data_IF_648031551317
#
_entry.id   IF_648031551317
#
_cell.length_a   1.000
_cell.length_b   1.000
_cell.length_c   1.000
_cell.angle_alpha   90.00
_cell.angle_beta   90.00
_cell.angle_gamma   90.00
#
_symmetry.space_group_name_H-M   'P 1'
#
loop_
_entity.id
_entity.type
_entity.pdbx_description
1 polymer ?
#
# COMPACT_ATOMS: atom_id res chain seq x y z
N UNK A 1 -19.36 59.42 10.72
CA UNK A 1 -18.61 57.83 11.30
C UNK A 1 -17.96 57.54 9.63
N UNK A 2 -17.07 57.70 9.42
CA UNK A 2 -15.67 58.06 8.49
C UNK A 2 -16.28 56.72 7.59
N UNK A 3 -16.76 57.04 6.30
CA UNK A 3 -16.97 56.29 4.72
C UNK A 3 -15.14 55.48 4.55
N UNK A 4 -14.37 56.06 4.91
CA UNK A 4 -12.81 55.31 4.94
C UNK A 4 -13.09 53.83 5.75
N UNK A 5 -13.91 53.79 6.62
CA UNK A 5 -13.58 52.42 7.61
C UNK A 5 -13.97 51.60 7.34
N UNK A 6 -15.32 51.61 6.22
CA UNK A 6 -16.32 50.55 5.86
C UNK A 6 -15.46 49.88 4.86
N UNK A 7 -14.71 50.78 4.22
CA UNK A 7 -14.09 50.26 2.60
C UNK A 7 -11.89 49.69 3.29
N UNK A 8 -11.84 50.32 4.48
CA UNK A 8 -10.91 49.13 4.87
C UNK A 8 -10.97 48.22 5.53
N UNK A 9 -11.93 48.29 6.03
CA UNK A 9 -12.65 46.50 6.63
C UNK A 9 -13.44 45.63 5.70
N UNK A 10 -13.67 46.40 5.22
CA UNK A 10 -13.90 45.27 3.24
C UNK A 10 -12.95 44.76 2.46
N UNK A 11 -11.64 45.52 2.78
CA UNK A 11 -10.45 45.47 1.87
C UNK A 11 -9.81 44.30 2.84
N UNK A 12 -9.92 44.35 4.48
CA UNK A 12 -9.14 43.64 5.87
C UNK A 12 -9.88 42.36 5.62
N UNK A 13 -10.87 42.55 4.88
CA UNK A 13 -11.83 41.22 4.82
C UNK A 13 -11.55 40.13 3.73
N UNK A 14 -11.18 40.46 2.39
CA UNK A 14 -10.74 40.52 1.60
C UNK A 14 -9.81 39.74 1.31
N UNK A 15 -8.83 40.35 2.03
CA UNK A 15 -7.25 39.84 1.95
C UNK A 15 -7.12 38.26 3.11
N UNK A 16 -7.71 38.44 4.39
CA UNK A 16 -8.24 37.42 5.23
C UNK A 16 -9.23 35.90 4.77
N UNK A 17 -9.82 36.47 3.87
CA UNK A 17 -10.85 35.34 3.25
C UNK A 17 -9.41 34.44 1.89
N UNK A 18 -8.54 35.16 0.96
CA UNK A 18 -7.72 35.01 -0.06
C UNK A 18 -6.21 34.20 0.78
N UNK A 19 -6.22 34.55 1.91
CA UNK A 19 -5.05 33.83 3.30
C UNK A 19 -5.79 32.89 3.48
N UNK A 20 -6.93 32.74 3.79
CA UNK A 20 -7.78 31.96 4.05
C UNK A 20 -8.09 30.36 3.08
N UNK A 21 -8.50 30.42 1.80
CA UNK A 21 -8.18 29.80 0.51
C UNK A 21 -6.92 29.48 0.26
N UNK A 22 -5.55 30.15 0.97
CA UNK A 22 -4.80 29.65 0.25
C UNK A 22 -3.96 28.51 1.49
N UNK A 23 -4.67 28.88 2.58
CA UNK A 23 -3.92 27.82 3.34
C UNK A 23 -4.85 26.73 3.29
N UNK A 24 -5.95 26.76 3.07
CA UNK A 24 -6.96 25.25 3.05
C UNK A 24 -6.10 24.81 1.75
N UNK A 25 -6.09 25.17 0.29
CA UNK A 25 -5.64 24.45 -0.71
C UNK A 25 -3.94 23.67 -0.52
N UNK A 26 -2.98 24.66 0.28
CA UNK A 26 -1.98 24.16 1.08
C UNK A 26 -2.08 22.48 1.92
N UNK A 27 -3.22 22.85 2.60
CA UNK A 27 -3.19 21.74 3.84
C UNK A 27 -4.10 20.30 2.84
N UNK A 28 -4.34 21.09 1.74
CA UNK A 28 -5.18 20.11 0.83
C UNK A 28 -4.03 18.92 -0.01
N UNK A 29 -2.78 20.08 -0.07
CA UNK A 29 -1.33 19.43 -0.83
C UNK A 29 -0.63 17.88 0.01
N UNK A 30 -0.78 18.53 1.50
CA UNK A 30 0.04 17.86 2.19
C UNK A 30 -1.12 16.40 2.79
N UNK A 31 -2.56 16.44 2.71
CA UNK A 31 -2.95 15.60 2.50
C UNK A 31 -2.83 14.54 1.17
N UNK A 32 -1.86 14.42 0.62
CA UNK A 32 -1.34 13.22 -0.13
C UNK A 32 -1.71 12.24 0.82
N UNK A 33 -2.49 11.80 0.40
CA UNK A 33 -3.16 10.48 1.22
C UNK A 33 -2.67 9.31 0.20
N UNK A 34 -1.41 9.31 0.43
CA UNK A 34 -0.94 7.35 0.04
C UNK A 34 -1.28 6.57 0.92
N UNK A 35 -2.70 6.42 0.54
CA UNK A 35 -3.43 5.31 0.89
C UNK A 35 -3.94 4.68 -0.48
N UNK A 36 -3.40 4.65 -1.75
CA UNK A 36 -3.42 2.97 -1.70
C UNK A 36 -2.42 2.82 -1.39
N UNK A 37 -2.46 1.66 -0.29
CA UNK A 37 -1.36 0.26 -0.11
C UNK A 37 -2.16 -0.42 -1.37
N UNK A 38 -1.26 -0.14 -2.45
CA UNK A 38 -1.02 -1.06 -3.37
C UNK A 38 -0.83 -2.18 -2.71
N UNK A 39 -1.80 -3.14 -3.06
CA UNK A 39 -1.59 -4.77 -2.38
C UNK A 39 -0.39 -5.02 -3.01
N UNK A 40 0.55 -5.26 -1.92
CA UNK A 40 1.91 -5.71 -2.31
C UNK A 40 2.17 -6.19 -3.61
N UNK A 41 2.67 -5.88 -4.66
CA UNK A 41 2.57 -6.57 -6.02
C UNK A 41 3.11 -7.90 -6.06
N UNK A 42 3.84 -8.97 -5.21
CA UNK A 42 3.90 -10.20 -5.09
C UNK A 42 2.06 -10.73 -4.50
N UNK A 43 1.47 -10.31 -3.69
CA UNK A 43 -0.19 -10.50 -3.97
C UNK A 43 -0.94 -10.51 -5.29
N UNK A 44 -0.72 -10.44 -5.64
CA UNK A 44 -1.37 -9.72 -6.58
C UNK A 44 -0.84 -10.31 -8.19
N UNK A 45 0.43 -10.66 -8.07
CA UNK A 45 1.23 -11.40 -9.64
C UNK A 45 1.05 -12.92 -8.58
N UNK A 46 1.07 -13.52 -7.65
CA UNK A 46 1.20 -14.70 -7.23
C UNK A 46 -0.31 -15.06 -7.42
N UNK A 47 -1.49 -14.60 -7.32
CA UNK A 47 -3.07 -14.45 -7.59
C UNK A 47 -2.94 -14.75 -9.10
N UNK A 48 -2.54 -14.07 -9.73
CA UNK A 48 -2.39 -13.91 -11.41
C UNK A 48 -1.79 -15.65 -11.65
N UNK A 49 -0.56 -15.60 -11.37
CA UNK A 49 0.20 -16.75 -11.41
C UNK A 49 -0.44 -18.25 -11.53
N UNK A 50 -0.92 -18.40 -10.11
CA UNK A 50 -1.60 -19.52 -9.60
C UNK A 50 -2.69 -19.37 -10.64
N UNK A 51 -3.58 -18.48 -11.05
CA UNK A 51 -4.88 -18.19 -11.37
C UNK A 51 -5.90 -18.42 -10.61
N UNK A 52 -5.98 -17.93 -9.24
CA UNK A 52 -7.32 -17.47 -8.48
C UNK A 52 -8.46 -16.34 -9.56
N UNK A 53 -9.49 -16.63 -8.59
CA UNK A 53 -10.42 -15.31 -9.03
C UNK A 53 -10.05 -14.68 -7.72
N UNK A 54 -9.80 -14.60 -6.35
CA UNK A 54 -9.52 -14.03 -5.24
C UNK A 54 -8.64 -14.10 -4.44
N UNK A 55 -7.81 -13.27 -3.90
CA UNK A 55 -6.62 -12.92 -2.79
C UNK A 55 -6.91 -14.42 -1.97
N UNK A 56 -8.17 -14.54 -1.59
CA UNK A 56 -8.68 -15.12 -0.48
C UNK A 56 -8.84 -16.83 -0.66
N UNK A 57 -8.36 -17.45 -2.22
CA UNK A 57 -8.56 -18.84 -2.65
C UNK A 57 -6.95 -19.25 -2.71
N UNK A 58 -5.84 -18.03 -2.30
CA UNK A 58 -4.77 -18.77 -1.96
C UNK A 58 -4.25 -19.74 -1.06
N UNK A 59 -4.79 -19.52 -0.17
CA UNK A 59 -4.78 -20.94 1.23
C UNK A 59 -5.57 -22.17 0.82
N UNK A 60 -6.18 -22.09 -0.36
CA UNK A 60 -7.00 -23.54 -0.76
C UNK A 60 -6.09 -24.22 -1.54
N UNK A 61 -5.43 -23.03 -2.24
CA UNK A 61 -4.55 -24.36 -2.86
C UNK A 61 -2.71 -23.71 -2.92
N UNK A 62 -2.20 -24.58 -1.74
CA UNK A 62 -0.99 -24.30 -0.97
C UNK A 62 -0.05 -24.42 -2.12
N UNK A 63 -0.05 -25.90 -2.56
CA UNK A 63 1.00 -26.32 -3.48
C UNK A 63 1.23 -25.50 -4.99
N UNK A 64 0.21 -25.43 -5.43
CA UNK A 64 0.49 -24.08 -6.95
C UNK A 64 1.02 -22.61 -6.27
N UNK A 65 0.62 -22.24 -5.35
CA UNK A 65 1.32 -21.27 -4.49
C UNK A 65 2.91 -21.03 -4.20
N UNK A 66 3.13 -22.83 -3.90
CA UNK A 66 4.66 -23.13 -3.24
C UNK A 66 5.39 -23.21 -4.87
N UNK A 67 4.74 -23.92 -6.00
CA UNK A 67 5.24 -23.88 -7.29
C UNK A 67 5.41 -22.66 -7.79
N UNK A 68 4.65 -21.60 -7.69
CA UNK A 68 4.52 -19.94 -8.72
C UNK A 68 5.97 -19.59 -7.77
N UNK A 69 5.80 -19.58 -6.19
CA UNK A 69 6.61 -18.88 -5.29
C UNK A 69 8.45 -19.40 -5.75
N UNK A 70 8.60 -20.65 -6.46
CA UNK A 70 9.45 -21.61 -6.54
C UNK A 70 10.14 -20.67 -8.26
N UNK A 71 9.33 -20.42 -8.58
CA UNK A 71 9.80 -19.84 -10.64
C UNK A 71 9.42 -18.53 -10.45
N UNK A 72 9.46 -17.96 -9.15
CA UNK A 72 9.58 -16.31 -8.94
C UNK A 72 10.59 -16.20 -8.52
N UNK A 73 11.06 -14.73 -8.72
CA UNK A 73 12.61 -14.44 -8.30
C UNK A 73 12.04 -13.48 -7.13
N UNK A 74 12.51 -14.06 -6.01
CA UNK A 74 12.48 -13.86 -4.47
C UNK A 74 13.12 -12.67 -4.58
N UNK A 75 13.91 -12.78 -4.95
CA UNK A 75 15.04 -11.38 -4.54
C UNK A 75 14.55 -9.73 -4.70
N UNK A 76 13.38 -9.92 -5.93
CA UNK A 76 12.37 -8.56 -6.21
C UNK A 76 11.71 -8.07 -5.12
N UNK A 77 11.44 -8.68 -4.08
CA UNK A 77 10.70 -8.62 -3.46
C UNK A 77 11.27 -8.26 -2.10
N UNK A 78 10.47 -7.78 -0.91
CA UNK A 78 10.83 -7.52 0.59
C UNK A 78 10.41 -8.69 1.34
N UNK A 79 11.62 -8.78 1.87
CA UNK A 79 11.28 -10.14 3.32
C UNK A 79 9.93 -9.97 4.14
N UNK A 80 9.80 -8.65 4.26
CA UNK A 80 8.03 -8.17 4.74
C UNK A 80 6.80 -8.70 3.90
N UNK A 81 6.73 -8.87 3.06
CA UNK A 81 5.72 -8.68 1.80
C UNK A 81 6.10 -10.20 1.78
N UNK A 82 7.21 -11.03 1.22
CA UNK A 82 7.40 -12.73 1.47
C UNK A 82 6.41 -13.36 3.10
N UNK A 83 6.98 -12.63 4.44
CA UNK A 83 6.89 -13.24 5.19
C UNK A 83 5.48 -13.46 5.52
N UNK A 84 4.13 -12.27 4.76
CA UNK A 84 3.06 -12.10 5.05
C UNK A 84 2.09 -13.15 4.35
N UNK A 85 2.88 -13.42 3.16
CA UNK A 85 2.32 -14.23 2.38
C UNK A 85 2.44 -15.15 2.29
N UNK A 86 3.35 -15.54 2.76
CA UNK A 86 3.73 -17.30 3.77
C UNK A 86 2.50 -17.81 4.99
N UNK A 87 2.88 -16.29 5.85
CA UNK A 87 1.65 -16.17 6.94
C UNK A 87 0.26 -16.30 6.47
N UNK A 88 0.10 -16.01 5.19
CA UNK A 88 -1.23 -15.82 5.07
C UNK A 88 -1.74 -17.43 4.38
N UNK A 89 -1.44 -17.74 3.21
CA UNK A 89 -0.96 -19.03 2.44
C UNK A 89 -0.50 -20.40 3.30
N UNK A 90 0.59 -20.28 3.85
CA UNK A 90 0.83 -21.23 5.06
C UNK A 90 0.79 -21.65 6.49
N UNK A 91 0.51 -20.30 7.13
CA UNK A 91 -0.02 -19.72 8.36
C UNK A 91 1.72 -20.43 9.20
N UNK A 92 3.01 -20.03 8.48
CA UNK A 92 4.17 -20.09 9.19
C UNK A 92 4.89 -18.53 9.06
N UNK A 93 5.73 -18.33 10.39
CA UNK A 93 6.24 -17.71 10.59
C UNK A 93 7.89 -17.49 9.87
N UNK A 94 8.37 -17.03 8.95
CA UNK A 94 9.76 -17.32 8.57
C UNK A 94 10.34 -15.80 8.42
N UNK A 95 11.41 -15.91 9.36
CA UNK A 95 12.36 -14.47 9.33
C UNK A 95 13.50 -13.90 8.09
N UNK A 96 13.68 -15.06 7.66
CA UNK A 96 14.93 -15.00 7.08
C UNK A 96 14.60 -15.87 5.61
N UNK A 97 14.79 -14.36 4.57
CA UNK A 97 14.73 -15.38 2.87
C UNK A 97 15.19 -16.79 2.61
N UNK A 98 16.33 -16.60 3.35
CA UNK A 98 17.05 -18.40 3.20
C UNK A 98 16.11 -19.45 3.94
N UNK A 99 15.51 -18.98 5.39
CA UNK A 99 14.00 -20.22 5.60
C UNK A 99 13.24 -20.40 4.51
N UNK A 100 12.70 -19.08 3.79
CA UNK A 100 11.58 -19.54 2.85
C UNK A 100 12.31 -19.85 1.60
N UNK A 101 13.22 -19.63 1.00
CA UNK A 101 13.98 -20.75 -0.09
C UNK A 101 13.80 -22.22 0.51
N UNK A 102 14.85 -22.98 1.72
CA UNK A 102 14.29 -23.36 2.47
C UNK A 102 13.49 -24.77 2.40
N UNK A 103 12.27 -23.63 2.73
CA UNK A 103 10.62 -23.95 2.62
C UNK A 103 10.49 -24.44 1.48
N UNK A 104 10.77 -23.49 0.21
CA UNK A 104 10.35 -24.08 -1.14
C UNK A 104 11.01 -25.04 -1.13
N UNK A 105 12.45 -25.36 -1.34
CA UNK A 105 12.84 -26.08 -1.69
C UNK A 105 12.66 -27.66 -1.33
N UNK A 106 11.77 -27.38 -0.18
CA UNK A 106 11.51 -28.94 0.59
C UNK A 106 10.63 -29.57 -0.22
N UNK A 107 10.58 -30.49 -1.59
CA UNK A 107 9.58 -30.63 -1.90
C UNK A 107 9.03 -32.03 -1.17
N UNK A 108 7.53 -32.35 -0.62
CA UNK A 108 6.98 -33.55 -0.55
C UNK A 108 6.15 -33.97 -1.39
#
# INVERSE_FOLDING_TARGET
MSPYFSFLLGCLIGILVTLLIEIVIQANRDTGIQIVEKPPELFGTVRQKVGCEFISDLPYHPRLVKKVLHRMDLEKYTILDLQDLFWYVFKVHLHSKKDMIEFLEKEE
#
